data_IF_255432532905
#
_entry.id   IF_255432532905
#
_cell.length_a   1.000
_cell.length_b   1.000
_cell.length_c   1.000
_cell.angle_alpha   90.00
_cell.angle_beta   90.00
_cell.angle_gamma   90.00
#
_symmetry.space_group_name_H-M   'P 1'
#
loop_
_entity.id
_entity.type
_entity.pdbx_description
1 polymer ?
#
# COMPACT_ATOMS: atom_id res chain seq x y z
N UNK A 1 12.68 -14.59 -6.60
CA UNK A 1 12.95 -13.64 -5.79
C UNK A 1 11.83 -12.38 -6.21
N UNK A 2 11.39 -12.05 -4.98
CA UNK A 2 10.28 -10.77 -5.37
C UNK A 2 10.37 -9.17 -4.64
N UNK A 3 10.22 -8.22 -5.18
CA UNK A 3 10.47 -6.84 -4.51
C UNK A 3 8.70 -5.99 -4.45
N UNK A 4 8.41 -5.69 -3.33
CA UNK A 4 7.54 -4.57 -3.60
C UNK A 4 8.06 -2.78 -3.64
N UNK A 5 7.54 -2.32 -4.34
CA UNK A 5 8.24 -0.94 -4.55
C UNK A 5 7.01 -0.17 -4.46
N UNK A 6 7.04 0.98 -4.01
CA UNK A 6 6.30 2.21 -4.62
C UNK A 6 6.38 3.04 -5.99
N UNK A 7 5.66 3.01 -6.50
CA UNK A 7 5.33 2.80 -8.09
C UNK A 7 5.12 4.25 -8.05
N UNK A 8 4.66 5.35 -7.45
CA UNK A 8 4.49 6.57 -7.38
C UNK A 8 6.23 7.28 -7.02
N UNK A 9 6.84 7.07 -6.22
CA UNK A 9 8.13 7.31 -5.83
C UNK A 9 9.33 6.91 -6.95
N UNK A 10 8.86 5.70 -7.46
CA UNK A 10 10.40 4.77 -7.92
C UNK A 10 10.84 4.19 -6.78
N UNK A 11 10.63 3.89 -5.71
CA UNK A 11 11.07 3.59 -4.48
C UNK A 11 11.31 2.27 -3.68
N UNK A 12 12.12 1.59 -3.43
CA UNK A 12 12.14 -0.07 -3.08
C UNK A 12 11.34 -0.17 -1.70
N UNK A 13 10.59 -0.56 -1.22
CA UNK A 13 10.24 -0.78 -0.11
C UNK A 13 10.35 -1.72 0.70
N UNK A 14 10.35 -3.05 0.22
CA UNK A 14 10.78 -4.68 0.44
C UNK A 14 11.24 -5.70 -0.41
N UNK A 15 11.91 -6.28 -0.26
CA UNK A 15 12.55 -7.43 -1.19
C UNK A 15 12.86 -8.37 -0.14
N UNK A 16 13.23 -9.90 -1.36
CA UNK A 16 13.53 -11.07 -0.38
C UNK A 16 12.43 -11.99 -0.31
N UNK A 17 11.43 -11.74 -0.85
CA UNK A 17 9.89 -12.69 -1.39
C UNK A 17 10.29 -13.96 -1.96
N UNK A 18 10.09 -14.79 -1.65
CA UNK A 18 10.52 -16.22 -2.52
C UNK A 18 9.37 -16.06 -3.52
N UNK A 19 8.04 -15.93 -3.24
CA UNK A 19 6.75 -15.79 -4.20
C UNK A 19 6.73 -14.48 -4.19
N UNK A 20 5.55 -14.17 -5.37
CA UNK A 20 4.93 -12.90 -5.71
C UNK A 20 3.63 -12.76 -4.72
N UNK A 21 3.23 -14.36 -4.09
CA UNK A 21 2.30 -13.83 -3.25
C UNK A 21 2.70 -13.42 -1.65
N UNK A 22 3.87 -13.88 -1.00
CA UNK A 22 4.46 -13.31 -0.02
C UNK A 22 4.42 -12.50 -0.10
N UNK A 23 5.01 -11.43 -1.53
CA UNK A 23 4.90 -9.68 -1.82
C UNK A 23 3.36 -9.26 -0.94
N UNK A 24 2.73 -9.66 -1.77
CA UNK A 24 1.44 -9.33 -1.94
C UNK A 24 1.00 -9.19 -0.62
N UNK A 25 1.13 -10.00 0.21
CA UNK A 25 0.40 -10.37 1.67
C UNK A 25 1.17 -9.71 2.29
N UNK A 26 2.27 -8.72 1.99
CA UNK A 26 2.93 -7.74 2.69
C UNK A 26 2.17 -6.65 2.22
N UNK A 27 2.14 -5.99 1.23
CA UNK A 27 1.12 -5.29 1.11
C UNK A 27 -0.26 -5.04 1.46
N UNK A 28 -0.89 -6.13 1.08
CA UNK A 28 -2.32 -6.53 2.39
C UNK A 28 -2.15 -5.90 3.94
N UNK A 29 -1.13 -6.48 4.02
CA UNK A 29 -0.85 -5.94 5.62
C UNK A 29 -0.55 -4.69 5.95
N UNK A 30 0.30 -4.19 4.70
CA UNK A 30 0.69 -2.43 4.97
C UNK A 30 -0.75 -1.77 4.72
N UNK A 31 -1.67 -1.96 3.57
CA UNK A 31 -2.77 -1.23 3.43
C UNK A 31 -3.44 -1.66 4.64
N UNK A 32 -4.14 -2.66 5.15
CA UNK A 32 -4.72 -2.99 6.30
C UNK A 32 -4.18 -2.23 7.41
N UNK A 33 -3.32 -2.15 8.01
CA UNK A 33 -2.54 -1.39 8.95
C UNK A 33 -2.57 0.10 8.73
N UNK A 34 -2.52 0.73 7.30
CA UNK A 34 -2.97 2.66 6.76
C UNK A 34 -4.31 2.78 7.70
N UNK A 35 -5.16 1.40 6.85
CA UNK A 35 -6.90 1.85 7.03
C UNK A 35 -6.74 1.95 8.59
N UNK A 36 -6.16 0.84 9.09
CA UNK A 36 -6.11 0.99 10.82
C UNK A 36 -5.55 2.07 11.74
N UNK A 37 -5.07 3.46 10.80
CA UNK A 37 -4.42 4.11 11.55
C UNK A 37 -4.84 5.97 10.59
N UNK A 38 -5.03 5.52 9.30
CA UNK A 38 -5.58 6.63 8.83
C UNK A 38 -6.93 7.37 9.55
N UNK A 39 -7.93 6.77 10.49
CA UNK A 39 -8.32 7.01 11.28
C UNK A 39 -7.89 8.16 12.67
N UNK A 40 -6.82 7.77 12.63
CA UNK A 40 -5.89 8.83 13.67
C UNK A 40 -5.73 10.06 12.67
N UNK A 41 -5.66 10.52 11.46
CA UNK A 41 -5.22 11.47 10.75
C UNK A 41 -5.98 12.44 9.84
N UNK A 42 -6.34 13.87 9.91
CA UNK A 42 -6.91 14.08 8.64
C UNK A 42 -6.34 14.07 7.39
N UNK A 43 -6.43 13.61 6.49
CA UNK A 43 -5.81 13.56 5.30
C UNK A 43 -6.10 12.29 4.61
N UNK A 44 -6.65 12.14 2.97
CA UNK A 44 -6.21 11.76 2.24
C UNK A 44 -4.66 10.61 1.38
N UNK A 45 -4.86 9.16 2.24
CA UNK A 45 -4.05 8.06 2.23
C UNK A 45 -4.17 7.41 0.78
N UNK A 46 -3.13 8.23 -0.17
CA UNK A 46 -3.07 7.35 -1.78
C UNK A 46 -1.65 6.26 -1.69
N UNK A 47 -1.51 4.96 -2.14
CA UNK A 47 -0.51 3.98 -1.59
C UNK A 47 -0.90 3.39 -3.33
N UNK A 48 0.35 3.11 -4.20
CA UNK A 48 0.42 2.72 -4.86
C UNK A 48 1.85 1.53 -4.79
N UNK A 49 1.35 0.22 -4.95
CA UNK A 49 2.38 -0.59 -4.60
C UNK A 49 2.59 -1.89 -5.39
N UNK A 50 3.86 -1.76 -5.97
CA UNK A 50 3.90 -2.85 -6.61
C UNK A 50 4.60 -3.62 -6.41
N UNK A 51 4.16 -5.42 -7.11
CA UNK A 51 5.15 -6.64 -7.08
C UNK A 51 5.66 -6.48 -8.58
N UNK A 52 7.28 -6.61 -8.09
CA UNK A 52 7.78 -6.95 -8.83
C UNK A 52 9.01 -8.30 -8.99
N UNK A 53 9.35 -8.69 -10.07
CA UNK A 53 10.01 -9.80 -10.15
C UNK A 53 11.51 -9.42 -9.92
N UNK A 54 12.94 -10.61 -10.19
CA UNK A 54 14.26 -10.11 -10.39
C UNK A 54 14.57 -9.34 -11.85
N UNK A 55 13.92 -10.16 -12.81
CA UNK A 55 13.89 -8.65 -13.77
C UNK A 55 13.58 -7.40 -14.07
N UNK A 56 13.06 -6.85 -13.12
CA UNK A 56 12.09 -5.90 -13.00
C UNK A 56 10.87 -5.62 -13.56
N UNK A 57 10.27 -6.63 -13.88
CA UNK A 57 8.68 -6.67 -14.69
C UNK A 57 8.02 -6.69 -13.62
N UNK A 58 6.92 -5.59 -13.82
CA UNK A 58 5.53 -5.76 -12.92
C UNK A 58 4.87 -6.94 -12.95
N UNK A 59 4.54 -7.31 -12.13
CA UNK A 59 3.84 -8.50 -11.78
C UNK A 59 2.24 -8.49 -11.24
N UNK A 60 2.18 -7.55 -10.31
CA UNK A 60 1.41 -7.25 -9.72
C UNK A 60 0.83 -5.79 -9.26
N UNK A 61 -0.28 -4.91 -9.23
CA UNK A 61 0.31 -3.65 -9.18
C UNK A 61 -1.27 -3.52 -7.82
N UNK A 62 -1.31 -3.13 -6.60
CA UNK A 62 -2.04 -2.66 -5.62
C UNK A 62 -2.38 -0.75 -5.75
N UNK A 63 -3.23 -0.73 -5.77
CA UNK A 63 -3.79 0.63 -5.75
C UNK A 63 -4.69 1.09 -4.36
N UNK A 64 -4.30 1.52 -3.19
CA UNK A 64 -5.39 1.88 -2.38
C UNK A 64 -5.30 3.32 -2.59
N UNK A 65 -6.60 3.79 -2.97
CA UNK A 65 -6.71 4.97 -3.44
C UNK A 65 -8.15 5.31 -2.96
N UNK A 66 -8.64 4.68 -1.60
CA UNK A 66 -9.66 4.67 -0.81
C UNK A 66 -9.29 6.07 -0.10
N UNK A 67 -9.62 7.42 -1.15
CA UNK A 67 -9.74 8.58 0.04
C UNK A 67 -10.26 8.38 0.88
N UNK A 68 -9.66 8.42 2.50
CA UNK A 68 -9.80 7.74 3.63
C UNK A 68 -10.32 9.13 4.22
N UNK A 69 -11.53 9.67 4.14
CA UNK A 69 -12.52 10.72 4.76
C UNK A 69 -12.41 10.05 5.71
N UNK A 70 -11.76 10.63 6.88
CA UNK A 70 -11.67 10.69 8.18
C UNK A 70 -12.97 10.77 8.61
N UNK A 71 -13.77 9.79 8.99
CA UNK A 71 -15.22 11.01 9.56
C UNK A 71 -15.15 12.20 10.56
N UNK A 72 -14.34 13.27 9.73
CA UNK A 72 -14.55 14.47 10.56
C UNK A 72 -15.63 14.25 11.44
N UNK A 73 -15.43 14.43 12.57
CA UNK A 73 -16.32 14.62 14.37
C UNK A 73 -17.80 15.07 13.64
N UNK A 74 -18.86 14.16 13.54
CA UNK A 74 -20.09 14.71 13.72
C UNK A 74 -20.50 15.11 15.15
N UNK A 75 -19.40 16.65 15.07
CA UNK A 75 -19.86 17.14 16.29
C UNK A 75 -20.67 18.77 15.52
N UNK A 76 -22.06 18.60 16.55
CA UNK A 76 -22.47 19.97 15.83
C UNK A 76 -23.78 20.08 14.70
N UNK A 77 -24.84 19.49 15.18
CA UNK A 77 -26.57 19.84 14.95
C UNK A 77 -26.92 19.13 16.19
#
# INVERSE_FOLDING_TARGET
MYQVWDADRGELVSSGHDTPESAAALIERVLADVARHAHLGHGDIALCLEVRDTAGEAVTLHTCGDIFQSPARQSDL
#
